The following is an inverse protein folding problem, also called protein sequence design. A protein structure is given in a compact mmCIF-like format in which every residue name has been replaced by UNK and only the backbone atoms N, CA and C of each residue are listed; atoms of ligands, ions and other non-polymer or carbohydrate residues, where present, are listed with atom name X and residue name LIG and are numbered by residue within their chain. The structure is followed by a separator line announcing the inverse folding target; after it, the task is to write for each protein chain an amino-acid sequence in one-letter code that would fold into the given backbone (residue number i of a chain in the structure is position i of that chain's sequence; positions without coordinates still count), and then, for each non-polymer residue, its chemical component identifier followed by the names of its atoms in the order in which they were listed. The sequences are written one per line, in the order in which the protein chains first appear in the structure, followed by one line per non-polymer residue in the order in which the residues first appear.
data_IF_506096776461
#
_entry.id   IF_506096776461
#
_cell.length_a   1.000
_cell.length_b   1.000
_cell.length_c   1.000
_cell.angle_alpha   90.00
_cell.angle_beta   90.00
_cell.angle_gamma   90.00
#
_symmetry.space_group_name_H-M   'P 1'
#
loop_
_entity.id
_entity.type
_entity.pdbx_description
1 polymer ?
#
# COMPACT_ATOMS: atom_id res chain seq x y z
N UNK A 1 -38.19 -1.38 15.60
CA UNK A 1 -37.21 -2.40 14.58
C UNK A 1 -35.89 -1.38 14.76
N UNK A 2 -34.44 -2.21 14.83
CA UNK A 2 -34.00 -1.37 15.11
C UNK A 2 -32.90 -1.11 13.35
N UNK A 3 -32.64 0.08 12.74
CA UNK A 3 -32.08 -0.20 11.90
C UNK A 3 -30.74 -0.58 11.84
N UNK A 4 -30.39 -1.52 10.80
CA UNK A 4 -29.05 -2.23 10.29
C UNK A 4 -28.32 -0.75 9.81
N UNK A 5 -27.44 -0.03 10.63
CA UNK A 5 -26.43 0.61 9.78
C UNK A 5 -25.69 -0.47 8.88
N UNK A 6 -25.74 -0.19 7.84
CA UNK A 6 -24.75 -0.95 7.60
C UNK A 6 -23.76 -0.36 7.55
N UNK A 7 -22.41 -1.24 7.72
CA UNK A 7 -21.09 -0.68 7.55
C UNK A 7 -20.71 -0.83 6.40
N UNK A 8 -21.16 0.22 5.42
CA UNK A 8 -20.09 0.19 4.16
C UNK A 8 -18.97 0.71 5.08
N UNK A 9 -18.03 -0.36 5.37
CA UNK A 9 -16.43 0.03 4.99
C UNK A 9 -16.36 0.55 3.95
N UNK A 10 -16.08 1.46 3.19
CA UNK A 10 -16.37 2.16 2.35
C UNK A 10 -14.58 1.64 1.61
N UNK A 11 -14.70 0.64 1.22
CA UNK A 11 -12.90 0.02 0.23
C UNK A 11 -13.34 1.20 -0.45
N UNK A 12 -12.24 2.38 -0.10
CA UNK A 12 -11.50 3.54 -0.33
C UNK A 12 -11.11 2.37 -1.55
N UNK A 13 -11.71 2.89 -3.05
CA UNK A 13 -11.69 2.51 -4.16
C UNK A 13 -9.88 2.90 -4.48
N UNK A 14 -9.22 1.88 -4.34
CA UNK A 14 -7.59 2.09 -4.44
C UNK A 14 -7.66 2.11 -5.81
N UNK A 15 -7.66 3.48 -6.41
CA UNK A 15 -7.60 3.75 -8.06
C UNK A 15 -6.07 3.22 -8.19
N UNK A 16 -6.06 2.40 -8.68
CA UNK A 16 -4.63 1.58 -9.01
C UNK A 16 -3.98 2.55 -10.41
N UNK A 17 -2.93 2.83 -9.67
CA UNK A 17 -1.76 3.40 -10.93
C UNK A 17 -0.46 2.60 -11.36
N UNK A 18 -0.65 2.85 -12.73
CA UNK A 18 0.17 2.05 -13.37
C UNK A 18 1.61 2.39 -12.87
N UNK A 19 2.46 1.88 -12.46
CA UNK A 19 3.67 2.52 -12.59
C UNK A 19 4.51 1.59 -13.38
N UNK A 20 5.98 2.02 -13.96
CA UNK A 20 7.22 1.34 -14.25
C UNK A 20 7.86 0.28 -13.47
N UNK A 21 7.87 -0.90 -13.94
CA UNK A 21 8.72 -1.89 -13.32
C UNK A 21 10.35 -1.56 -13.84
N UNK A 22 11.19 -1.83 -12.56
CA UNK A 22 12.49 -1.33 -13.15
C UNK A 22 13.68 -2.97 -12.57
N UNK A 23 14.26 -2.74 -13.86
CA UNK A 23 15.23 -4.35 -13.38
C UNK A 23 16.09 -3.76 -12.16
N UNK A 24 16.54 -4.75 -11.44
CA UNK A 24 17.57 -4.76 -10.28
C UNK A 24 18.44 -5.96 -10.50
N UNK A 25 18.21 -6.64 -11.76
CA UNK A 25 19.88 -7.55 -12.02
C UNK A 25 19.47 -9.02 -11.12
N UNK A 26 18.49 -9.39 -11.21
CA UNK A 26 17.61 -10.80 -10.89
C UNK A 26 16.18 -10.31 -10.01
N UNK A 27 15.51 -9.21 -10.03
CA UNK A 27 14.16 -8.77 -9.36
C UNK A 27 13.47 -8.01 -10.09
N UNK A 28 12.77 -7.82 -9.96
CA UNK A 28 11.66 -6.52 -10.55
C UNK A 28 11.31 -5.92 -9.63
N UNK A 29 11.78 -4.21 -9.50
CA UNK A 29 11.10 -3.11 -8.22
C UNK A 29 9.95 -2.49 -8.62
N UNK A 30 9.14 -2.00 -7.86
CA UNK A 30 8.34 -0.53 -8.07
C UNK A 30 8.59 0.65 -7.09
N UNK A 31 8.58 1.90 -8.02
CA UNK A 31 8.30 2.63 -6.57
C UNK A 31 6.99 3.54 -5.72
N UNK A 32 7.02 3.04 -4.57
CA UNK A 32 5.66 3.44 -3.76
C UNK A 32 6.05 4.96 -3.71
N UNK A 33 5.00 6.02 -4.30
CA UNK A 33 5.48 7.17 -3.57
C UNK A 33 5.67 7.79 -2.26
N UNK A 34 6.47 9.13 -1.80
CA UNK A 34 6.33 9.49 -0.83
C UNK A 34 5.23 9.92 -0.02
N UNK A 35 4.13 9.96 -1.20
CA UNK A 35 2.59 10.84 -0.20
C UNK A 35 2.48 9.29 0.45
N UNK A 36 2.10 8.40 -0.45
CA UNK A 36 1.77 7.16 -0.13
C UNK A 36 2.25 6.47 1.04
N UNK A 37 3.54 6.82 0.79
CA UNK A 37 4.19 6.09 2.21
C UNK A 37 4.39 7.27 3.63
N UNK A 38 4.05 8.22 3.54
CA UNK A 38 3.64 9.25 4.64
C UNK A 38 2.33 8.59 4.91
N UNK A 39 0.78 8.39 3.69
CA UNK A 39 -0.13 8.38 4.16
C UNK A 39 -0.53 6.91 5.00
N UNK A 40 0.78 5.81 4.94
CA UNK A 40 1.13 4.85 5.53
C UNK A 40 1.64 4.97 6.71
N UNK A 41 2.24 5.86 7.51
CA UNK A 41 3.02 6.91 8.32
C UNK A 41 4.49 6.02 8.49
N UNK A 42 5.17 5.71 7.35
CA UNK A 42 6.09 5.38 7.34
C UNK A 42 7.49 6.11 6.84
N UNK A 43 7.12 7.69 6.36
CA UNK A 43 7.85 8.57 6.30
C UNK A 43 7.37 9.54 8.03
N UNK A 44 8.54 9.52 8.68
CA UNK A 44 8.39 10.44 9.70
C UNK A 44 7.89 12.25 8.97
N UNK A 45 8.04 13.03 10.10
CA UNK A 45 7.94 14.51 9.99
C UNK A 45 9.68 15.16 8.84
N UNK A 46 11.05 14.61 9.44
CA UNK A 46 12.31 14.26 8.72
C UNK A 46 11.89 13.99 7.61
N UNK A 47 11.05 13.66 6.63
CA UNK A 47 11.23 12.88 5.65
C UNK A 47 12.15 11.81 5.66
N UNK A 48 12.14 10.56 6.78
CA UNK A 48 12.96 10.15 6.65
C UNK A 48 12.10 8.25 7.00
N UNK A 49 12.85 7.43 6.03
CA UNK A 49 12.16 5.93 6.20
C UNK A 49 11.59 5.43 7.65
N UNK A 50 11.01 5.11 7.98
CA UNK A 50 10.57 4.28 9.55
C UNK A 50 11.30 2.76 8.94
N UNK A 51 11.88 2.11 10.30
CA UNK A 51 12.53 0.90 10.04
C UNK A 51 10.97 0.02 10.05
N UNK A 52 10.62 -0.68 9.02
CA UNK A 52 9.10 -0.95 9.07
C UNK A 52 9.54 -2.45 8.04
N UNK A 53 8.36 -2.98 8.16
CA UNK A 53 7.94 -4.25 7.58
C UNK A 53 6.83 -3.85 6.61
N UNK A 54 6.89 -4.50 5.19
CA UNK A 54 5.38 -4.45 4.22
C UNK A 54 5.05 -5.94 4.00
N UNK A 55 3.97 -6.48 4.21
CA UNK A 55 3.62 -7.24 4.02
C UNK A 55 3.13 -7.66 2.35
N UNK A 56 3.53 -8.97 1.91
CA UNK A 56 3.57 -8.95 0.34
C UNK A 56 2.30 -9.79 0.27
N UNK A 57 1.27 -9.99 -0.38
CA UNK A 57 0.56 -11.09 -0.74
C UNK A 57 0.17 -11.20 -2.24
N UNK A 58 0.46 -12.57 -2.46
CA UNK A 58 0.35 -12.49 -4.14
C UNK A 58 -0.98 -13.60 -4.10
N UNK A 59 -2.07 -13.24 -5.00
CA UNK A 59 -3.13 -13.76 -5.36
C UNK A 59 -3.47 -14.23 -6.89
N UNK A 60 -4.38 -14.67 -7.38
CA UNK A 60 -3.92 -15.08 -8.88
C UNK A 60 -4.33 -14.06 -9.80
N UNK A 61 -4.88 -12.97 -9.31
CA UNK A 61 -5.31 -11.29 -9.89
C UNK A 61 -4.17 -10.13 -10.04
N UNK A 62 -3.98 -10.35 -8.11
CA UNK A 62 -2.99 -9.49 -7.83
C UNK A 62 -1.64 -9.38 -7.01
N UNK A 63 -0.89 -8.43 -6.69
CA UNK A 63 0.28 -8.58 -5.75
C UNK A 63 -0.22 -7.27 -4.81
N UNK A 64 -0.70 -7.41 -3.75
CA UNK A 64 -1.06 -6.95 -2.92
C UNK A 64 -0.02 -6.17 -2.01
N UNK A 65 0.67 -5.05 -1.14
CA UNK A 65 1.56 -4.72 -0.68
C UNK A 65 0.90 -3.66 0.32
N UNK A 66 1.24 -3.92 1.69
CA UNK A 66 0.68 -3.32 2.97
C UNK A 66 1.36 -2.93 3.70
N UNK A 67 1.32 -1.87 4.88
CA UNK A 67 2.49 -1.61 5.49
C UNK A 67 1.92 -2.58 6.76
N UNK A 68 3.01 -3.59 7.68
CA UNK A 68 2.33 -3.98 8.96
C UNK A 68 2.73 -3.09 10.37
N UNK A 69 1.85 -3.19 11.16
CA UNK A 69 1.75 -2.42 12.22
C UNK A 69 2.03 -3.43 13.42
#
# INVERSE_FOLDING_TARGET
MRGFKSLQRESKMMSGEIRKLRDLGGSGGVSIPKDTLREWGLIDDDDELADTHLRVEETDDAVTVEPVQ
#
